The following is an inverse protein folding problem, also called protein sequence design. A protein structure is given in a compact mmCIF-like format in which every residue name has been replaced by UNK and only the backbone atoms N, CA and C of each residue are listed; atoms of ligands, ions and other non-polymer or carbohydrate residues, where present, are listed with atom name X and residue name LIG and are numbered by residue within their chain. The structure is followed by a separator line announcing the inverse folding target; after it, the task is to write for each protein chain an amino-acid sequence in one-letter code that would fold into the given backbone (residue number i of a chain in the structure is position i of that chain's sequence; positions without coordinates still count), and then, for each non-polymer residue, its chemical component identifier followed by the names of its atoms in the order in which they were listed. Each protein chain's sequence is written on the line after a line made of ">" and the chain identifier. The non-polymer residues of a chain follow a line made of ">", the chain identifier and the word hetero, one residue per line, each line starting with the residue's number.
data_IF_431106069045
#
_entry.id   IF_431106069045
#
_cell.length_a   1.000
_cell.length_b   1.000
_cell.length_c   1.000
_cell.angle_alpha   90.00
_cell.angle_beta   90.00
_cell.angle_gamma   90.00
#
_symmetry.space_group_name_H-M   'P 1'
#
loop_
_entity.id
_entity.type
_entity.pdbx_description
1 polymer ?
#
# COMPACT_ATOMS: atom_id res chain seq x y z
N UNK A 1 33.34 -24.84 -0.16
CA UNK A 1 33.04 -24.09 0.49
C UNK A 1 33.02 -22.74 -0.14
N UNK A 2 31.64 -22.74 -0.37
CA UNK A 2 30.53 -21.50 -1.30
C UNK A 2 29.66 -20.94 -0.97
N UNK A 3 29.11 -21.07 0.63
CA UNK A 3 27.65 -21.07 0.66
C UNK A 3 26.91 -19.60 0.76
N UNK A 4 27.96 -18.82 0.70
CA UNK A 4 27.52 -17.35 1.09
C UNK A 4 27.39 -16.62 -0.55
N UNK A 5 28.43 -16.97 -1.49
CA UNK A 5 28.22 -16.54 -2.74
C UNK A 5 26.67 -17.48 -3.57
N UNK A 6 26.85 -18.51 -3.13
CA UNK A 6 25.51 -19.38 -3.89
C UNK A 6 24.31 -18.67 -3.37
N UNK A 7 24.30 -18.26 -1.90
CA UNK A 7 22.99 -17.40 -1.26
C UNK A 7 22.93 -16.47 -1.96
N UNK A 8 24.01 -15.68 -2.03
CA UNK A 8 23.90 -13.89 -2.83
C UNK A 8 23.57 -14.16 -4.27
N UNK A 9 23.95 -15.23 -4.82
CA UNK A 9 23.34 -15.36 -6.35
C UNK A 9 22.33 -15.72 -6.21
N UNK A 10 21.51 -16.61 -5.25
CA UNK A 10 20.00 -17.23 -5.30
C UNK A 10 19.20 -15.74 -4.95
N UNK A 11 19.32 -14.92 -3.71
CA UNK A 11 18.94 -13.91 -4.25
C UNK A 11 18.83 -12.94 -5.01
N UNK A 12 19.65 -13.00 -5.70
CA UNK A 12 19.86 -11.94 -6.93
C UNK A 12 18.86 -12.39 -7.88
N UNK A 13 19.20 -13.82 -8.79
CA UNK A 13 17.96 -14.78 -9.22
C UNK A 13 16.57 -14.20 -8.78
N UNK A 14 16.10 -15.11 -7.60
CA UNK A 14 14.48 -14.83 -7.12
C UNK A 14 14.78 -13.49 -7.24
N UNK A 15 15.11 -12.66 -6.81
CA UNK A 15 15.00 -11.19 -7.19
C UNK A 15 14.37 -10.47 -8.49
N UNK A 16 15.02 -11.21 -9.70
CA UNK A 16 15.33 -10.80 -10.47
C UNK A 16 14.17 -11.14 -11.44
N UNK A 17 13.68 -12.98 -11.17
CA UNK A 17 12.30 -13.01 -11.46
C UNK A 17 10.94 -12.39 -10.74
N UNK A 18 11.03 -12.09 -9.62
CA UNK A 18 9.64 -11.97 -9.22
C UNK A 18 9.44 -10.09 -9.43
N UNK A 19 10.75 -9.21 -9.56
CA UNK A 19 10.22 -8.00 -10.07
C UNK A 19 10.55 -7.69 -11.79
N UNK A 20 10.80 -8.62 -12.40
CA UNK A 20 10.46 -8.44 -14.13
C UNK A 20 8.94 -8.94 -14.70
N UNK A 21 8.95 -9.85 -13.58
CA UNK A 21 7.07 -10.19 -13.61
C UNK A 21 6.22 -9.35 -13.67
N UNK A 22 6.74 -8.62 -12.38
CA UNK A 22 6.03 -7.33 -12.17
C UNK A 22 5.73 -6.19 -12.56
N UNK A 23 6.90 -5.85 -13.51
CA UNK A 23 7.27 -4.93 -14.01
C UNK A 23 6.50 -4.68 -15.60
N UNK A 24 6.65 -5.93 -16.18
CA UNK A 24 6.12 -6.59 -17.37
C UNK A 24 4.80 -6.32 -17.30
N UNK A 25 3.84 -6.79 -16.71
CA UNK A 25 2.54 -6.31 -15.68
C UNK A 25 2.51 -5.18 -15.53
N UNK A 26 2.98 -4.50 -15.14
CA UNK A 26 3.07 -3.10 -14.58
C UNK A 26 2.69 -2.27 -16.01
N UNK A 27 4.01 -2.03 -16.66
CA UNK A 27 4.09 -1.97 -17.98
C UNK A 27 2.63 -1.46 -18.57
N UNK A 28 2.35 -3.05 -19.10
CA UNK A 28 1.18 -3.66 -20.16
C UNK A 28 -0.10 -3.03 -19.52
N UNK A 29 -0.27 -3.18 -18.05
CA UNK A 29 -1.54 -2.61 -17.47
C UNK A 29 -1.37 -1.47 -17.31
N UNK A 30 -0.59 -0.69 -17.26
CA UNK A 30 -0.70 1.02 -17.15
C UNK A 30 -1.03 1.69 -18.48
N UNK A 31 0.06 1.30 -19.44
CA UNK A 31 -0.41 1.70 -20.56
C UNK A 31 -1.82 1.22 -21.25
N UNK A 32 -2.68 0.47 -21.14
CA UNK A 32 -3.52 0.01 -21.34
C UNK A 32 -3.54 -1.09 -22.63
N UNK A 33 -2.55 -1.62 -22.63
CA UNK A 33 -2.47 -2.90 -23.31
C UNK A 33 -2.76 -3.88 -23.43
N UNK A 34 -3.32 -4.05 -22.32
CA UNK A 34 -3.82 -5.41 -21.41
C UNK A 34 -4.75 -5.15 -20.07
N UNK A 35 -5.51 -6.33 -20.55
CA UNK A 35 -6.43 -6.09 -19.39
C UNK A 35 -5.97 -7.07 -17.99
N UNK A 36 -4.98 -7.07 -17.57
CA UNK A 36 -4.16 -7.92 -16.48
C UNK A 36 -4.24 -7.47 -15.21
N UNK A 37 -5.15 -6.64 -14.67
CA UNK A 37 -5.56 -5.92 -13.45
C UNK A 37 -5.61 -6.94 -12.40
N UNK A 38 -5.94 -8.20 -12.44
CA UNK A 38 -5.69 -9.18 -11.39
C UNK A 38 -4.53 -10.02 -11.26
N UNK A 39 -3.69 -10.38 -12.62
CA UNK A 39 -2.01 -10.79 -12.43
C UNK A 39 -1.27 -9.97 -11.86
N UNK A 40 -1.28 -8.62 -12.18
CA UNK A 40 -0.74 -7.43 -11.88
C UNK A 40 -0.54 -7.40 -10.30
N UNK A 41 -1.38 -7.14 -9.57
CA UNK A 41 -2.24 -7.30 -8.13
C UNK A 41 -1.04 -8.53 -7.79
N UNK A 42 -1.67 -9.78 -8.07
CA UNK A 42 -1.00 -10.99 -7.70
C UNK A 42 0.62 -10.60 -7.96
N UNK A 43 1.51 -10.55 -8.75
CA UNK A 43 2.96 -9.95 -9.02
C UNK A 43 2.92 -8.98 -8.50
N UNK A 44 2.66 -7.85 -7.98
CA UNK A 44 2.71 -6.74 -6.77
C UNK A 44 2.90 -7.49 -5.75
N UNK A 45 1.69 -8.43 -5.02
CA UNK A 45 1.91 -8.86 -3.66
C UNK A 45 2.72 -10.13 -3.61
N UNK A 46 3.41 -11.06 -4.72
CA UNK A 46 4.68 -11.69 -4.61
C UNK A 46 5.76 -10.93 -4.43
N UNK A 47 6.02 -9.88 -5.30
CA UNK A 47 7.29 -9.17 -5.07
C UNK A 47 7.32 -8.52 -3.64
N UNK A 48 6.21 -7.96 -2.94
CA UNK A 48 6.19 -7.47 -1.89
C UNK A 48 6.95 -8.26 -0.77
N UNK A 49 5.80 -9.60 -0.29
CA UNK A 49 5.86 -10.45 -0.01
C UNK A 49 7.24 -11.12 0.27
N UNK A 50 7.95 -10.96 -1.10
CA UNK A 50 9.87 -11.51 -1.04
C UNK A 50 10.27 -10.32 -0.36
N UNK A 51 10.30 -8.57 -0.58
CA UNK A 51 11.15 -7.88 0.01
C UNK A 51 10.89 -7.48 1.05
N UNK A 52 9.67 -8.48 1.72
CA UNK A 52 9.53 -8.28 3.35
C UNK A 52 9.65 -9.41 4.42
N UNK A 53 10.23 -10.04 3.58
CA UNK A 53 10.29 -11.51 4.72
C UNK A 53 11.87 -11.35 5.38
N UNK A 54 10.97 -11.26 6.45
CA UNK A 54 11.98 -11.25 8.20
C UNK A 54 12.72 -12.46 7.93
N UNK A 55 12.49 -13.44 7.93
CA UNK A 55 13.37 -14.08 8.10
C UNK A 55 14.91 -14.15 7.31
N UNK A 56 14.99 -13.43 6.14
CA UNK A 56 15.75 -12.85 4.87
C UNK A 56 16.95 -12.39 6.43
N UNK A 57 16.45 -11.36 7.14
CA UNK A 57 17.36 -10.70 7.71
C UNK A 57 18.43 -11.52 8.80
N UNK A 58 17.47 -12.17 9.52
CA UNK A 58 17.94 -13.33 9.92
C UNK A 58 19.53 -14.38 9.48
N UNK A 59 19.07 -14.74 8.42
CA UNK A 59 19.62 -15.70 7.70
C UNK A 59 21.00 -14.72 7.16
N UNK A 60 21.06 -13.76 6.38
CA UNK A 60 21.80 -12.92 6.53
C UNK A 60 23.14 -12.11 7.42
N UNK A 61 22.38 -11.71 8.16
CA UNK A 61 23.09 -11.45 9.64
C UNK A 61 23.87 -12.43 10.25
N UNK A 62 23.40 -14.13 10.47
CA UNK A 62 24.17 -15.49 10.19
C UNK A 62 25.38 -15.61 9.32
N UNK A 63 24.67 -15.47 8.25
CA UNK A 63 25.92 -15.57 7.07
C UNK A 63 27.42 -14.39 7.05
N UNK A 64 26.78 -12.86 7.65
CA UNK A 64 27.69 -12.12 7.67
C UNK A 64 28.35 -12.31 8.99
N UNK A 65 28.21 -12.49 9.66
CA UNK A 65 28.90 -13.15 11.28
C UNK A 65 30.16 -14.14 11.24
N UNK A 66 29.38 -15.66 10.37
CA UNK A 66 30.38 -16.39 9.78
C UNK A 66 31.62 -16.10 8.69
N UNK A 67 31.58 -15.02 8.51
CA UNK A 67 31.95 -14.99 6.97
C UNK A 67 32.92 -14.01 6.91
N UNK A 68 34.84 -13.96 6.94
CA UNK A 68 35.15 -13.12 6.95
C UNK A 68 36.09 -13.10 5.32
N UNK A 69 36.02 -11.96 4.91
CA UNK A 69 36.71 -11.89 3.53
C UNK A 69 38.09 -12.58 3.30
N UNK A 70 38.12 -13.41 2.48
CA UNK A 70 40.08 -13.63 2.21
C UNK A 70 40.50 -13.17 0.92
N UNK A 71 39.19 -13.13 -0.26
CA UNK A 71 39.45 -12.68 -1.76
C UNK A 71 38.92 -11.32 -2.32
N UNK A 72 38.91 -10.62 -3.05
CA UNK A 72 38.14 -9.74 -3.61
C UNK A 72 36.89 -9.93 -4.04
N UNK A 73 36.47 -11.32 -4.57
CA UNK A 73 34.97 -12.05 -4.57
C UNK A 73 34.71 -12.16 -3.70
N UNK A 74 34.98 -12.15 -2.49
CA UNK A 74 34.52 -12.36 -0.74
C UNK A 74 33.64 -11.49 -0.61
N UNK A 75 35.06 -9.85 -0.22
CA UNK A 75 34.47 -8.50 -0.48
C UNK A 75 33.18 -8.32 -0.97
N UNK A 76 32.67 -8.14 -2.26
CA UNK A 76 31.51 -8.19 -3.07
C UNK A 76 30.64 -8.96 -2.98
N UNK A 77 30.69 -10.22 -2.67
CA UNK A 77 29.61 -11.01 -2.21
C UNK A 77 29.06 -10.15 -0.03
N UNK A 78 30.13 -10.28 0.14
CA UNK A 78 29.76 -9.39 1.69
C UNK A 78 28.98 -8.06 1.49
N UNK A 79 29.56 -6.66 0.36
CA UNK A 79 28.89 -6.01 0.20
C UNK A 79 27.65 -6.02 -0.51
N UNK A 80 27.18 -7.16 -1.30
CA UNK A 80 25.81 -7.26 -1.99
C UNK A 80 25.05 -7.68 -0.66
N UNK A 81 25.66 -8.66 0.15
CA UNK A 81 24.81 -9.38 1.15
C UNK A 81 24.32 -8.03 1.88
N UNK A 82 25.29 -7.04 2.53
CA UNK A 82 24.73 -5.76 3.34
C UNK A 82 23.69 -5.01 2.32
N UNK A 83 23.89 -4.75 1.30
CA UNK A 83 22.50 -4.14 0.51
C UNK A 83 21.39 -5.13 0.72
N UNK A 84 21.51 -6.11 0.28
CA UNK A 84 20.33 -6.88 0.95
C UNK A 84 19.69 -7.37 1.93
N UNK A 85 20.47 -7.09 3.05
CA UNK A 85 20.22 -6.69 4.03
C UNK A 85 19.61 -5.31 4.70
N UNK A 86 20.26 -4.10 4.28
CA UNK A 86 19.27 -2.78 3.97
C UNK A 86 18.27 -2.80 3.27
N UNK A 87 17.84 -3.57 2.76
CA UNK A 87 16.57 -3.90 1.85
C UNK A 87 15.43 -4.09 2.83
N UNK A 88 16.12 -5.36 3.06
CA UNK A 88 15.11 -6.53 4.21
C UNK A 88 14.72 -5.07 5.13
N UNK A 89 15.70 -5.06 6.21
CA UNK A 89 15.31 -4.07 7.12
C UNK A 89 14.57 -2.76 6.86
N UNK A 90 14.80 -2.01 5.63
CA UNK A 90 13.59 -1.26 5.39
C UNK A 90 12.68 -1.53 4.75
N UNK A 91 11.97 -3.16 4.74
CA UNK A 91 10.58 -3.48 3.97
C UNK A 91 10.39 -4.49 5.26
N UNK A 92 10.62 -5.15 5.22
CA UNK A 92 10.00 -6.01 6.79
C UNK A 92 9.98 -5.32 8.22
N UNK A 93 8.63 -5.48 8.54
CA UNK A 93 8.54 -5.42 9.57
C UNK A 93 8.63 -6.52 10.52
N UNK A 94 10.03 -6.55 11.43
CA UNK A 94 10.33 -7.83 12.07
C UNK A 94 9.17 -7.94 13.15
N UNK A 95 8.94 -7.15 13.51
CA UNK A 95 7.30 -7.43 14.89
C UNK A 95 6.07 -7.73 14.34
N UNK A 96 5.85 -9.45 14.73
CA UNK A 96 4.62 -10.09 14.54
C UNK A 96 3.18 -9.24 14.59
N UNK A 97 3.59 -8.13 16.00
CA UNK A 97 2.34 -7.31 16.39
C UNK A 97 2.19 -6.48 15.07
N UNK A 98 3.29 -5.90 14.31
CA UNK A 98 3.17 -4.43 13.66
C UNK A 98 2.54 -5.59 12.15
N UNK A 99 3.27 -6.65 11.86
CA UNK A 99 2.79 -7.76 10.49
C UNK A 99 0.58 -7.51 10.98
N UNK A 100 0.51 -8.23 12.45
CA UNK A 100 -1.24 -8.03 12.51
C UNK A 100 -1.70 -7.09 12.33
N UNK A 101 -1.61 -5.69 12.71
CA UNK A 101 -1.79 -4.66 12.74
C UNK A 101 -2.10 -3.98 11.42
N UNK A 102 -0.77 -4.61 10.56
CA UNK A 102 -0.94 -4.36 8.88
C UNK A 102 -2.20 -4.97 8.47
N UNK A 103 -2.57 -6.20 8.81
CA UNK A 103 -3.95 -6.91 8.19
C UNK A 103 -5.03 -6.62 8.32
N UNK A 104 -5.14 -5.99 10.07
CA UNK A 104 -5.99 -5.44 10.50
C UNK A 104 -6.24 -4.16 10.00
N UNK A 105 -5.19 -2.84 9.32
CA UNK A 105 -5.67 -2.51 8.49
C UNK A 105 -5.75 -1.97 7.25
N UNK A 106 -5.13 -2.80 6.36
CA UNK A 106 -6.04 -3.13 5.41
C UNK A 106 -7.51 -3.69 5.13
N UNK A 107 -7.68 -4.67 6.16
CA UNK A 107 -9.01 -4.73 6.14
C UNK A 107 -10.21 -3.80 6.46
N UNK A 108 -9.91 -3.23 7.42
CA UNK A 108 -10.38 -1.95 7.75
C UNK A 108 -10.65 -0.69 6.96
N UNK A 109 -9.82 -0.33 5.93
CA UNK A 109 -9.37 0.03 4.93
C UNK A 109 -10.47 -0.36 3.74
N UNK A 110 -10.30 -1.69 3.41
CA UNK A 110 -11.31 -1.83 2.47
C UNK A 110 -12.55 -1.80 2.99
N UNK A 111 -12.90 -2.13 4.42
CA UNK A 111 -14.73 -2.17 4.65
C UNK A 111 -14.96 -0.76 4.04
N UNK A 112 -13.95 0.00 4.79
CA UNK A 112 -14.55 1.35 4.84
C UNK A 112 -14.80 2.01 3.10
N UNK A 113 -13.64 1.72 2.41
CA UNK A 113 -13.94 1.74 1.14
C UNK A 113 -15.15 1.11 0.46
N UNK A 114 -15.44 -0.01 1.10
CA UNK A 114 -16.37 -0.77 0.35
C UNK A 114 -17.92 0.00 1.01
N UNK A 115 -18.10 0.36 2.24
CA UNK A 115 -19.12 1.20 2.78
C UNK A 115 -18.94 3.05 1.52
N UNK A 116 -18.37 3.39 1.34
CA UNK A 116 -17.92 4.60 0.54
C UNK A 116 -18.43 4.37 -0.19
N UNK A 117 -18.11 3.26 -1.37
CA UNK A 117 -18.51 3.04 -2.72
C UNK A 117 -20.13 2.52 -2.99
N UNK A 118 -20.51 2.02 -1.69
CA UNK A 118 -22.23 1.96 -1.89
C UNK A 118 -22.98 3.14 -1.08
N UNK A 119 -22.10 4.06 -1.07
CA UNK A 119 -23.10 5.09 -0.50
C UNK A 119 -23.47 6.33 -1.28
N UNK A 120 -24.38 6.50 -1.29
CA UNK A 120 -25.14 7.34 -2.13
C UNK A 120 -25.71 9.18 -2.00
N UNK A 121 -25.02 9.76 -2.91
CA UNK A 121 -25.02 11.26 -2.52
C UNK A 121 -26.19 12.28 -2.99
N UNK A 122 -27.06 12.71 -2.37
CA UNK A 122 -28.09 13.29 -3.33
C UNK A 122 -28.20 15.07 -3.34
N UNK A 123 -28.31 15.65 -3.85
CA UNK A 123 -28.80 17.20 -3.98
C UNK A 123 -30.41 17.54 -4.35
N UNK A 124 -30.71 18.79 -3.71
CA UNK A 124 -31.77 19.28 -4.48
C UNK A 124 -31.84 20.05 -5.68
N UNK A 125 -32.61 19.78 -6.75
CA UNK A 125 -32.28 20.69 -8.00
C UNK A 125 -33.19 21.45 -8.14
N UNK A 126 -33.49 22.26 -9.57
CA UNK A 126 -34.13 23.30 -9.49
C UNK A 126 -35.45 23.12 -9.35
N UNK A 127 -36.08 22.05 -9.80
CA UNK A 127 -37.35 21.47 -8.56
C UNK A 127 -38.11 21.12 -8.19
N UNK A 128 -37.06 21.45 -6.96
CA UNK A 128 -37.11 21.07 -5.38
C UNK A 128 -37.03 19.25 -5.33
N UNK A 129 -36.95 18.66 -6.47
CA UNK A 129 -36.48 17.21 -6.09
C UNK A 129 -34.97 16.69 -5.82
N UNK A 130 -35.31 16.00 -5.23
CA UNK A 130 -33.24 15.01 -4.34
C UNK A 130 -33.11 13.84 -5.38
N UNK A 131 -31.93 14.12 -5.64
CA UNK A 131 -31.31 13.27 -7.38
C UNK A 131 -30.09 13.46 -6.44
N UNK A 132 -29.75 11.55 -7.42
CA UNK A 132 -28.42 11.37 -6.78
C UNK A 132 -27.22 12.07 -7.58
N UNK A 133 -26.18 11.90 -6.96
CA UNK A 133 -25.00 12.50 -7.97
C UNK A 133 -23.85 12.17 -7.09
N UNK A 134 -22.35 11.98 -8.51
CA UNK A 134 -21.98 12.17 -7.81
C UNK A 134 -20.67 13.49 -7.36
N UNK A 135 -19.54 12.69 -6.83
CA UNK A 135 -18.95 13.84 -6.33
C UNK A 135 -18.20 15.24 -7.67
N UNK A 136 -18.02 14.59 -8.96
CA UNK A 136 -17.67 15.70 -9.65
C UNK A 136 -19.11 16.21 -9.96
N UNK A 137 -19.94 15.92 -10.23
CA UNK A 137 -21.15 16.58 -10.39
C UNK A 137 -22.12 17.49 -9.23
N UNK A 138 -21.39 17.22 -8.09
CA UNK A 138 -21.64 18.33 -7.00
C UNK A 138 -20.48 19.68 -6.78
N UNK A 139 -19.65 18.96 -7.17
CA UNK A 139 -18.31 20.20 -7.49
C UNK A 139 -19.08 21.01 -8.83
N UNK A 140 -19.54 20.08 -9.79
CA UNK A 140 -19.74 21.04 -11.24
C UNK A 140 -20.70 22.10 -10.61
N UNK A 141 -21.66 21.41 -9.88
CA UNK A 141 -23.41 22.43 -9.51
C UNK A 141 -22.55 22.87 -8.48
N UNK A 142 -21.51 23.00 -7.39
CA UNK A 142 -20.84 24.38 -6.71
C UNK A 142 -20.03 25.68 -7.21
N UNK A 143 -19.88 25.01 -8.33
CA UNK A 143 -18.81 25.84 -9.45
C UNK A 143 -19.77 26.86 -10.73
N UNK A 144 -20.57 26.65 -10.98
CA UNK A 144 -21.13 26.69 -12.25
C UNK A 144 -22.67 26.86 -12.07
N UNK A 145 -23.59 26.55 -10.97
CA UNK A 145 -24.84 26.37 -11.32
C UNK A 145 -25.66 27.73 -10.86
N UNK A 146 -26.20 28.05 -11.82
CA UNK A 146 -27.03 29.40 -11.71
C UNK A 146 -28.22 29.54 -10.32
N UNK A 147 -28.34 28.87 -10.23
CA UNK A 147 -29.24 28.18 -9.37
C UNK A 147 -28.20 28.08 -7.71
N UNK A 148 -28.84 29.02 -6.71
CA UNK A 148 -28.34 28.97 -5.45
C UNK A 148 -28.43 27.77 -4.56
N UNK A 149 -29.63 27.40 -4.87
CA UNK A 149 -30.57 26.32 -3.69
C UNK A 149 -29.74 24.71 -4.40
N UNK A 150 -29.18 24.75 -5.51
CA UNK A 150 -28.72 24.20 -5.97
C UNK A 150 -27.29 24.02 -5.67
N UNK A 151 -26.41 25.08 -5.67
CA UNK A 151 -25.18 25.30 -4.91
C UNK A 151 -25.19 24.80 -3.66
N UNK A 152 -26.37 25.25 -2.81
CA UNK A 152 -26.06 25.17 -1.51
C UNK A 152 -26.72 23.64 -1.52
N UNK A 153 -27.02 23.22 -1.38
CA UNK A 153 -27.70 21.39 -1.54
C UNK A 153 -26.43 20.87 -1.59
N UNK A 154 -26.02 21.01 -2.64
CA UNK A 154 -24.59 20.17 -3.40
C UNK A 154 -23.60 20.23 -2.64
N UNK A 155 -23.05 21.93 -1.97
CA UNK A 155 -22.41 21.81 -0.82
C UNK A 155 -22.76 20.95 0.11
N UNK A 156 -23.89 20.90 0.89
CA UNK A 156 -24.38 20.14 1.90
C UNK A 156 -24.23 19.03 1.98
N UNK A 157 -24.36 17.97 0.68
CA UNK A 157 -24.00 16.80 0.23
C UNK A 157 -22.80 16.54 0.58
N UNK A 158 -21.59 17.27 0.54
CA UNK A 158 -20.19 17.09 0.77
C UNK A 158 -20.07 17.24 2.02
N UNK A 159 -20.71 17.92 2.82
CA UNK A 159 -20.99 18.52 4.82
C UNK A 159 -21.59 16.92 5.29
N UNK A 160 -22.45 16.75 4.42
CA UNK A 160 -23.07 15.10 5.28
C UNK A 160 -22.11 13.92 5.02
N UNK A 161 -21.13 14.20 3.67
CA UNK A 161 -20.91 12.99 3.55
C UNK A 161 -19.58 13.19 4.75
N UNK A 162 -18.59 14.38 4.85
CA UNK A 162 -18.05 14.61 6.16
C UNK A 162 -18.38 13.71 7.47
N UNK A 163 -19.99 14.30 7.76
CA UNK A 163 -20.26 13.08 8.98
C UNK A 163 -20.86 12.14 8.82
N UNK A 164 -21.05 11.41 7.45
CA UNK A 164 -20.89 10.36 7.19
C UNK A 164 -19.60 9.05 7.45
N UNK A 165 -18.71 9.98 7.09
CA UNK A 165 -17.22 8.81 7.30
C UNK A 165 -16.83 9.07 9.00
N UNK A 166 -16.86 10.40 9.41
CA UNK A 166 -16.55 10.10 10.71
C UNK A 166 -17.38 9.09 11.57
N UNK A 167 -18.67 8.51 11.22
CA UNK A 167 -19.97 8.25 11.72
C UNK A 167 -19.45 6.51 10.90
N UNK A 168 -18.48 6.14 10.06
CA UNK A 168 -18.21 4.95 9.08
C UNK A 168 -16.79 4.53 9.30
N UNK A 169 -16.67 4.87 10.46
CA UNK A 169 -15.20 3.92 10.79
C UNK A 169 -13.91 4.71 10.68
N UNK A 170 -13.88 6.16 10.42
CA UNK A 170 -12.79 6.81 9.92
C UNK A 170 -11.78 6.79 11.36
N UNK A 171 -12.25 7.26 12.19
CA UNK A 171 -11.84 7.46 13.55
C UNK A 171 -11.53 6.16 14.17
N UNK A 172 -11.77 5.05 14.04
CA UNK A 172 -11.24 4.20 14.24
C UNK A 172 -10.28 3.42 13.74
N UNK A 173 -10.05 4.03 11.98
CA UNK A 173 -8.97 3.63 11.21
C UNK A 173 -7.72 4.62 11.72
N UNK A 174 -7.86 6.23 11.95
CA UNK A 174 -6.85 6.64 12.47
C UNK A 174 -6.10 5.87 13.79
N UNK A 175 -6.84 5.95 14.76
CA UNK A 175 -6.39 4.78 15.92
C UNK A 175 -5.61 3.78 15.79
N UNK A 176 -6.46 2.83 14.30
CA UNK A 176 -5.26 1.85 14.19
C UNK A 176 -4.09 2.36 13.48
N UNK A 177 -4.33 3.14 13.07
CA UNK A 177 -2.98 3.67 12.49
C UNK A 177 -1.67 4.49 13.00
N UNK A 178 -2.21 4.74 14.10
CA UNK A 178 -1.26 5.72 15.27
C UNK A 178 -0.74 4.67 16.07
N UNK A 179 -1.31 3.39 16.53
CA UNK A 179 -1.19 1.88 17.13
C UNK A 179 -0.20 1.34 16.28
N UNK A 180 -0.32 0.98 14.87
CA UNK A 180 0.93 0.64 13.74
C UNK A 180 1.98 1.61 13.50
N UNK A 181 2.14 3.02 13.81
CA UNK A 181 2.63 3.66 13.46
C UNK A 181 3.40 3.84 14.77
N UNK A 182 2.87 3.73 16.01
CA UNK A 182 4.27 3.21 17.46
C UNK A 182 4.51 1.90 17.79
N UNK A 183 3.80 0.91 16.83
CA UNK A 183 4.59 -0.26 16.78
C UNK A 183 5.65 -0.63 15.99
N UNK A 184 6.08 0.86 15.16
CA UNK A 184 6.94 0.75 14.52
C UNK A 184 8.20 1.72 15.00
N UNK A 185 7.79 2.30 16.00
CA UNK A 185 8.60 3.65 16.58
C UNK A 185 8.72 4.91 16.55
N UNK A 186 7.48 4.90 15.72
CA UNK A 186 7.15 6.56 15.61
C UNK A 186 6.25 7.12 17.09
N UNK A 187 5.97 8.64 17.02
CA UNK A 187 5.35 8.77 17.65
C UNK A 187 3.89 8.69 17.61
N UNK A 188 3.32 9.08 16.26
CA UNK A 188 1.73 8.63 15.75
C UNK A 188 2.25 8.56 13.88
N UNK A 189 1.03 8.68 13.74
CA UNK A 189 0.88 8.71 12.56
C UNK A 189 0.53 10.12 11.49
#
# INVERSE_FOLDING_TARGET
>A
MHKPKQYFDTLNNDYLAVHRAKEDLFWTTYMGTTDKSEEFAEAEKNWTDFISDANRITEIKALLAKFSAQNEEDKQTIHGLKGWLALFESNAMESKTAQNLKTELINAEAKLFEKKKNHVMTFTDENGQKTEASLPALASNIRANKNEQVRLSSHQAFLDLEQWILNNGFIELVKLRNKFAQSLGFDNF
#
